data_IF_248308340823
#
_entry.id   IF_248308340823
#
_cell.length_a   1.000
_cell.length_b   1.000
_cell.length_c   1.000
_cell.angle_alpha   90.00
_cell.angle_beta   90.00
_cell.angle_gamma   90.00
#
_symmetry.space_group_name_H-M   'P 1'
#
loop_
_entity.id
_entity.type
_entity.pdbx_description
1 polymer ?
#
# COMPACT_ATOMS: atom_id res chain seq x y z
N UNK A 1 6.61 12.28 19.40
CA UNK A 1 7.22 12.06 18.09
C UNK A 1 6.16 12.68 17.27
N UNK A 2 6.15 13.60 16.30
CA UNK A 2 5.32 13.77 15.55
C UNK A 2 5.31 12.68 14.55
N UNK A 3 4.03 11.90 13.90
CA UNK A 3 4.07 11.51 12.91
C UNK A 3 4.70 12.17 11.18
N UNK A 4 5.23 12.07 11.15
CA UNK A 4 5.46 12.44 9.96
C UNK A 4 5.20 11.79 8.06
N UNK A 5 4.29 12.33 7.84
CA UNK A 5 3.02 11.79 6.78
C UNK A 5 3.58 12.06 5.71
N UNK A 6 4.90 12.11 5.02
CA UNK A 6 5.80 12.29 4.06
C UNK A 6 6.20 10.89 4.26
N UNK A 7 6.31 9.92 4.63
CA UNK A 7 6.98 8.36 4.70
C UNK A 7 5.91 7.33 4.35
N UNK A 8 4.60 8.36 4.82
CA UNK A 8 3.31 7.16 4.27
C UNK A 8 2.33 7.71 2.81
N UNK A 9 3.32 8.53 2.46
CA UNK A 9 2.81 8.80 0.30
C UNK A 9 1.78 7.33 -0.18
N UNK A 10 2.75 6.23 -0.15
CA UNK A 10 2.27 4.96 -1.04
C UNK A 10 0.87 4.71 -0.31
N UNK A 11 0.92 5.17 0.87
CA UNK A 11 -0.74 4.91 2.10
C UNK A 11 -1.58 6.07 1.69
N UNK A 12 -1.37 7.70 1.62
CA UNK A 12 -1.74 8.20 1.62
C UNK A 12 -2.35 9.17 0.28
N UNK A 13 -1.73 8.67 -0.90
CA UNK A 13 -2.08 8.84 -2.33
C UNK A 13 -2.53 7.54 -3.28
N UNK A 14 -3.46 8.31 -3.74
CA UNK A 14 -4.18 7.40 -4.70
C UNK A 14 -3.18 6.90 -5.76
N UNK A 15 -2.47 7.62 -6.09
CA UNK A 15 -0.77 7.45 -7.88
C UNK A 15 -1.85 8.21 -8.46
N UNK A 16 -3.17 8.39 -8.74
CA UNK A 16 -3.43 8.58 -10.20
C UNK A 16 -4.23 10.39 -9.79
N UNK A 17 -4.16 10.61 -8.15
CA UNK A 17 -4.83 11.98 -8.14
C UNK A 17 -3.49 12.18 -6.51
N UNK A 18 -2.94 12.94 -6.35
CA UNK A 18 -2.51 13.15 -5.03
C UNK A 18 -3.39 13.68 -4.07
N UNK A 19 -4.51 12.83 -3.29
CA UNK A 19 -5.18 13.79 -2.07
C UNK A 19 -4.49 14.10 -1.21
N UNK A 20 -4.89 15.28 -0.47
CA UNK A 20 -4.35 15.95 0.84
C UNK A 20 -5.45 15.26 1.64
N UNK A 21 -4.51 15.08 2.86
CA UNK A 21 -4.81 14.64 3.88
C UNK A 21 -5.95 15.29 4.60
N UNK A 22 -7.31 15.11 5.03
CA UNK A 22 -8.05 15.61 5.40
C UNK A 22 -7.81 15.96 7.04
N UNK A 23 -8.50 16.81 7.71
CA UNK A 23 -8.09 17.04 9.24
C UNK A 23 -8.55 15.57 9.91
N UNK A 24 -9.67 15.04 9.12
CA UNK A 24 -10.31 13.45 9.89
C UNK A 24 -9.42 12.36 9.91
N UNK A 25 -8.46 12.23 8.49
CA UNK A 25 -7.76 11.77 8.30
C UNK A 25 -6.69 11.55 8.82
N UNK A 26 -5.68 12.81 9.53
CA UNK A 26 -4.91 13.23 10.22
C UNK A 26 -5.58 12.51 11.68
N UNK A 27 -6.50 12.77 12.29
CA UNK A 27 -6.89 12.34 13.03
C UNK A 27 -6.99 10.75 13.70
N UNK A 28 -7.69 9.95 12.17
CA UNK A 28 -7.60 8.98 12.72
C UNK A 28 -6.33 8.24 12.54
N UNK A 29 -5.04 8.87 11.75
CA UNK A 29 -3.68 8.10 11.56
C UNK A 29 -2.75 8.34 12.91
N UNK A 30 -3.63 9.64 13.62
CA UNK A 30 -3.17 9.55 15.22
C UNK A 30 -3.21 8.37 15.77
N UNK A 31 -4.46 8.27 16.10
CA UNK A 31 -5.43 6.94 16.92
C UNK A 31 -4.45 5.72 16.49
N UNK A 32 -3.18 5.58 15.74
CA UNK A 32 -2.66 4.28 15.58
C UNK A 32 -1.43 4.11 16.10
N UNK A 33 -0.82 3.22 16.47
CA UNK A 33 0.67 3.12 16.88
C UNK A 33 1.12 3.20 15.33
N UNK A 34 2.28 3.56 15.53
CA UNK A 34 3.16 4.38 14.01
C UNK A 34 3.80 2.66 13.32
N UNK A 35 3.88 1.87 13.96
CA UNK A 35 4.11 0.44 13.65
C UNK A 35 3.08 0.16 12.55
N UNK A 36 1.67 0.65 12.69
CA UNK A 36 0.70 0.10 11.70
C UNK A 36 0.07 0.89 10.81
N UNK A 37 0.36 2.15 10.89
CA UNK A 37 0.20 2.67 9.64
C UNK A 37 1.60 2.90 8.61
N UNK A 38 3.29 2.38 9.13
CA UNK A 38 4.24 2.05 8.02
C UNK A 38 4.01 0.52 7.99
N UNK A 39 3.44 -0.26 8.61
CA UNK A 39 3.15 -2.12 7.73
C UNK A 39 2.16 -1.32 7.20
N UNK A 40 0.98 -0.73 6.42
CA UNK A 40 -0.15 -0.49 5.62
C UNK A 40 1.03 0.37 4.67
N UNK A 41 1.80 1.34 4.84
CA UNK A 41 2.16 1.68 3.71
C UNK A 41 3.37 0.71 2.89
N UNK A 42 4.30 -0.36 3.63
CA UNK A 42 4.97 -1.42 3.19
C UNK A 42 4.12 -2.26 2.36
N UNK A 43 2.83 -2.60 2.89
CA UNK A 43 1.50 -3.47 2.32
C UNK A 43 1.45 -2.27 0.76
N UNK A 44 0.85 -1.40 0.47
CA UNK A 44 0.36 0.06 -0.56
C UNK A 44 1.59 -0.32 -1.15
N UNK A 45 2.77 -0.05 -1.23
CA UNK A 45 4.36 -0.09 -1.94
C UNK A 45 4.06 -1.42 -2.60
N UNK A 46 3.98 -2.77 -2.31
CA UNK A 46 4.02 -3.95 -2.29
C UNK A 46 2.72 -4.12 -3.35
N UNK A 47 1.74 -3.43 -3.05
CA UNK A 47 0.01 -3.53 -3.94
C UNK A 47 0.85 -2.82 -5.73
N UNK A 48 1.55 -1.68 -5.43
CA UNK A 48 1.66 -0.90 -6.27
C UNK A 48 3.09 -1.34 -7.04
N UNK A 49 4.12 -2.04 -6.63
CA UNK A 49 4.73 -2.73 -7.54
C UNK A 49 4.05 -4.06 -8.30
N UNK A 50 3.25 -4.63 -7.48
CA UNK A 50 2.53 -5.63 -8.17
C UNK A 50 1.05 -5.45 -9.35
N UNK A 51 0.78 -3.90 -9.65
CA UNK A 51 0.00 -3.41 -11.07
C UNK A 51 1.47 -2.80 -11.88
N UNK A 52 2.57 -2.25 -11.35
CA UNK A 52 3.58 -2.04 -12.48
C UNK A 52 4.02 -3.50 -13.13
N UNK A 53 4.18 -4.51 -12.40
CA UNK A 53 4.40 -5.75 -13.24
C UNK A 53 3.22 -6.43 -13.70
N UNK A 54 2.16 -5.98 -13.38
CA UNK A 54 1.09 -6.40 -14.14
C UNK A 54 0.40 -5.34 -16.19
N UNK A 55 1.31 -4.51 -16.12
CA UNK A 55 0.85 -3.27 -17.04
C UNK A 55 -0.51 -2.52 -16.46
N UNK A 56 -0.76 -2.85 -15.72
CA UNK A 56 -1.53 -2.03 -15.09
C UNK A 56 -1.17 -0.52 -14.54
N UNK A 57 -0.68 0.46 -15.65
CA UNK A 57 0.06 1.71 -14.98
C UNK A 57 -1.11 2.97 -14.04
N UNK A 58 -2.30 2.62 -14.53
CA UNK A 58 -3.11 3.73 -13.53
C UNK A 58 -4.20 2.31 -13.07
N UNK A 59 -4.62 2.73 -11.69
CA UNK A 59 -5.33 2.52 -11.16
C UNK A 59 -6.04 3.50 -9.85
N UNK A 60 -7.12 2.98 -9.87
CA UNK A 60 -7.95 3.77 -9.09
C UNK A 60 -9.03 3.17 -7.60
N UNK A 61 -7.81 4.22 -6.49
CA UNK A 61 -8.41 3.19 -5.34
C UNK A 61 -10.32 3.63 -5.69
N UNK A 62 -11.39 2.83 -5.02
CA UNK A 62 -11.03 1.76 -3.92
C UNK A 62 -10.52 0.49 -5.06
N UNK A 63 -9.41 -0.25 -4.87
CA UNK A 63 -9.08 -1.80 -5.19
C UNK A 63 -10.30 -2.49 -5.89
N UNK A 64 -10.34 -3.10 -7.11
CA UNK A 64 -11.12 -4.23 -6.92
C UNK A 64 -11.11 -5.39 -6.44
N UNK A 65 -11.94 -6.12 -6.18
CA UNK A 65 -12.06 -7.39 -5.77
C UNK A 65 -11.04 -8.77 -6.87
N UNK A 66 -11.03 -8.19 -7.25
CA UNK A 66 -9.69 -9.24 -8.40
C UNK A 66 -8.23 -8.86 -8.44
N UNK A 67 -8.47 -7.43 -7.82
CA UNK A 67 -6.98 -6.67 -8.25
C UNK A 67 -6.10 -7.12 -6.43
N UNK A 68 -7.35 -7.50 -5.51
CA UNK A 68 -6.84 -8.16 -4.23
C UNK A 68 -6.80 -9.58 -4.50
N UNK A 69 -7.07 -10.16 -4.77
CA UNK A 69 -7.03 -11.49 -5.17
C UNK A 69 -6.13 -11.99 -5.81
N UNK A 70 -5.69 -11.17 -7.07
CA UNK A 70 -4.10 -11.53 -7.62
C UNK A 70 -3.38 -10.91 -6.96
N UNK A 71 -3.25 -10.22 -6.24
CA UNK A 71 -2.30 -9.25 -5.50
C UNK A 71 -1.64 -10.43 -4.52
N UNK A 72 -2.48 -10.88 -3.47
CA UNK A 72 -2.41 -12.00 -2.84
C UNK A 72 -1.91 -13.30 -3.36
N UNK A 73 -2.27 -13.56 -4.44
CA UNK A 73 -1.35 -14.37 -5.33
C UNK A 73 0.02 -14.55 -5.23
N UNK A 74 -0.05 -12.89 -5.92
CA UNK A 74 1.49 -12.68 -6.19
C UNK A 74 2.55 -11.82 -5.28
N UNK A 75 1.64 -11.91 -4.28
CA UNK A 75 2.55 -11.69 -2.90
C UNK A 75 2.75 -13.02 -1.87
N UNK A 76 1.81 -14.06 -2.51
CA UNK A 76 1.82 -15.01 -1.44
C UNK A 76 3.20 -16.02 -1.63
N UNK A 77 3.35 -16.75 -0.45
CA UNK A 77 4.58 -17.59 -0.94
C UNK A 77 4.23 -18.85 -1.31
N UNK A 78 5.41 -19.39 -2.57
CA UNK A 78 4.97 -20.70 -2.97
C UNK A 78 5.99 -21.59 -2.11
N UNK A 79 6.05 -22.77 -2.01
CA UNK A 79 6.53 -24.03 -1.45
C UNK A 79 7.67 -23.99 -3.13
N UNK A 80 8.82 -23.50 -2.96
CA UNK A 80 9.83 -23.53 -4.01
C UNK A 80 9.94 -22.31 -5.05
N UNK A 81 9.23 -20.84 -4.97
CA UNK A 81 9.88 -20.10 -5.23
C UNK A 81 10.28 -18.95 -4.13
N UNK A 82 11.56 -18.19 -4.25
CA UNK A 82 12.47 -17.26 -3.42
C UNK A 82 12.32 -16.73 -4.54
N UNK A 83 10.91 -15.68 -4.11
CA UNK A 83 10.73 -14.84 -5.47
C UNK A 83 11.67 -13.35 -4.01
N UNK A 84 11.85 -12.31 -4.80
CA UNK A 84 12.59 -10.88 -4.69
C UNK A 84 11.26 -10.21 -4.05
N UNK A 85 9.89 -10.41 -3.53
CA UNK A 85 8.78 -10.12 -3.35
C UNK A 85 8.45 -10.43 -1.93
N UNK A 86 9.39 -11.33 -1.04
CA UNK A 86 9.06 -11.64 0.40
C UNK A 86 9.00 -10.14 1.21
N UNK A 87 8.21 -9.97 2.02
CA UNK A 87 8.73 -8.96 3.46
C UNK A 87 9.26 -9.86 4.54
N UNK A 88 10.08 -9.56 4.94
CA UNK A 88 10.44 -10.17 6.57
C UNK A 88 9.94 -8.74 7.26
#
# INVERSE_FOLDING_TARGET
>A
MSLDFTKLIPFVDNRTCQKDLTPQDIHFLKGYKWNTPAGYNSAARKFVRFLAESKEETFVLPATANQIYEFCYWAGRDKGRSTKQEIS
#
